data_IF_980766250082
#
_entry.id   IF_980766250082
#
_cell.length_a   1.000
_cell.length_b   1.000
_cell.length_c   1.000
_cell.angle_alpha   90.00
_cell.angle_beta   90.00
_cell.angle_gamma   90.00
#
_symmetry.space_group_name_H-M   'P 1'
#
loop_
_entity.id
_entity.type
_entity.pdbx_description
1 polymer ?
#
# COMPACT_ATOMS: atom_id res chain seq x y z
N UNK A 1 8.55 26.40 -12.55
CA UNK A 1 8.40 27.86 -12.17
C UNK A 1 7.07 27.55 -11.26
N UNK A 2 5.79 27.00 -12.24
CA UNK A 2 4.38 26.82 -11.52
C UNK A 2 4.29 26.56 -10.36
N UNK A 3 5.28 25.11 -9.72
CA UNK A 3 5.32 24.48 -8.51
C UNK A 3 5.77 25.66 -7.23
N UNK A 4 6.95 26.36 -7.94
CA UNK A 4 7.72 27.47 -7.02
C UNK A 4 6.91 28.60 -6.84
N UNK A 5 5.99 28.92 -7.75
CA UNK A 5 4.57 29.95 -7.44
C UNK A 5 3.53 29.64 -6.49
N UNK A 6 3.31 28.44 -6.49
CA UNK A 6 2.43 27.48 -5.30
C UNK A 6 3.04 26.95 -4.56
N UNK A 7 4.25 26.89 -4.23
CA UNK A 7 5.14 26.50 -2.99
C UNK A 7 4.78 28.28 -2.06
N UNK A 8 5.65 29.04 -2.92
CA UNK A 8 5.34 30.89 -2.45
C UNK A 8 4.38 31.08 -2.11
N UNK A 9 2.89 30.85 -2.61
CA UNK A 9 1.94 31.34 -2.48
C UNK A 9 1.43 30.62 -1.08
N UNK A 10 1.99 29.22 -0.89
CA UNK A 10 1.56 28.29 0.66
C UNK A 10 2.48 28.91 1.58
N UNK A 11 3.48 29.10 1.77
CA UNK A 11 4.50 29.81 2.94
C UNK A 11 4.03 31.42 2.92
N UNK A 12 3.50 32.29 1.61
CA UNK A 12 2.55 33.57 2.40
C UNK A 12 1.91 33.25 3.38
N UNK A 13 0.57 32.56 2.85
CA UNK A 13 -0.23 32.43 3.57
C UNK A 13 -0.16 31.72 4.99
N UNK A 14 0.42 30.95 5.19
CA UNK A 14 0.78 30.02 6.04
C UNK A 14 1.84 30.87 7.61
N UNK A 15 2.43 32.19 6.87
CA UNK A 15 3.03 32.71 7.31
C UNK A 15 2.10 34.12 7.96
N UNK A 16 0.56 33.65 7.77
CA UNK A 16 -0.05 35.50 8.14
C UNK A 16 -0.60 35.01 9.61
N UNK A 17 -0.53 35.56 10.31
CA UNK A 17 -1.21 35.93 11.58
C UNK A 17 -2.54 36.25 11.69
N UNK A 18 -3.17 36.91 10.77
CA UNK A 18 -4.62 36.80 10.22
C UNK A 18 -4.93 36.29 8.77
N UNK A 19 -5.89 35.10 9.03
CA UNK A 19 -6.12 34.75 7.55
C UNK A 19 -7.51 34.79 7.39
N UNK A 20 -7.88 35.27 5.98
CA UNK A 20 -9.74 35.35 6.02
C UNK A 20 -10.09 33.99 5.42
N UNK A 21 -11.45 33.59 5.49
CA UNK A 21 -11.83 32.08 4.92
C UNK A 21 -11.57 32.19 3.48
N UNK A 22 -11.44 33.19 2.77
CA UNK A 22 -11.05 32.59 1.20
C UNK A 22 -10.06 32.44 1.12
N UNK A 23 -8.65 33.27 2.19
CA UNK A 23 -7.43 32.51 2.04
C UNK A 23 -7.44 31.04 2.77
N UNK A 24 -7.90 30.92 3.73
CA UNK A 24 -8.20 29.31 4.24
C UNK A 24 -8.41 28.55 3.45
N UNK A 25 -9.54 28.76 2.65
CA UNK A 25 -10.22 27.65 1.51
C UNK A 25 -8.59 27.64 0.56
N UNK A 26 -7.80 28.93 -0.18
CA UNK A 26 -7.18 28.85 -0.96
C UNK A 26 -5.95 27.84 -0.28
N UNK A 27 -5.66 28.10 0.73
CA UNK A 27 -4.26 27.24 1.48
C UNK A 27 -4.76 26.39 1.46
N UNK A 28 -6.00 25.18 1.78
CA UNK A 28 -6.55 23.88 1.76
C UNK A 28 -5.99 23.59 0.36
N UNK A 29 -6.63 24.31 -0.89
CA UNK A 29 -6.09 24.01 -2.11
C UNK A 29 -4.90 23.85 -2.46
N UNK A 30 -4.03 24.21 -1.81
CA UNK A 30 -2.74 24.87 -2.00
C UNK A 30 -1.92 23.20 -1.02
N UNK A 31 -2.71 22.62 -0.28
CA UNK A 31 -2.43 21.53 0.44
C UNK A 31 -2.75 20.22 -0.20
N UNK A 32 -3.30 20.15 -1.08
CA UNK A 32 -3.42 19.06 -2.02
C UNK A 32 -2.80 18.62 -2.59
N UNK A 33 -2.11 17.12 -2.63
CA UNK A 33 -1.19 16.15 -3.26
C UNK A 33 -1.15 16.48 -4.87
N UNK A 34 -1.48 17.15 -5.12
CA UNK A 34 -1.13 17.85 -6.92
C UNK A 34 0.08 18.35 -7.56
N UNK A 35 0.70 17.89 -8.29
CA UNK A 35 2.19 18.02 -8.79
C UNK A 35 2.05 18.78 -10.13
N UNK A 36 1.87 19.91 -10.38
CA UNK A 36 2.22 19.89 -12.15
C UNK A 36 2.98 19.74 -12.80
N UNK A 37 2.81 19.30 -13.73
CA UNK A 37 3.63 18.72 -15.26
C UNK A 37 4.14 19.55 -16.20
N UNK A 38 3.26 20.19 -16.57
CA UNK A 38 3.53 21.54 -17.51
C UNK A 38 2.47 22.58 -18.04
N UNK A 39 3.03 23.41 -18.87
CA UNK A 39 2.04 24.71 -19.14
C UNK A 39 2.64 25.07 -20.48
N UNK A 40 1.68 25.84 -21.04
CA UNK A 40 2.21 26.36 -22.59
C UNK A 40 1.42 27.84 -22.11
N UNK A 41 2.34 28.79 -23.26
CA UNK A 41 2.55 30.09 -23.23
C UNK A 41 2.42 30.44 -24.95
N UNK A 42 2.50 31.78 -24.83
CA UNK A 42 2.09 32.30 -26.31
C UNK A 42 3.68 32.37 -27.10
N UNK A 43 4.55 32.43 -25.94
CA UNK A 43 5.89 32.59 -26.13
C UNK A 43 6.46 30.63 -26.76
N UNK A 44 5.82 30.32 -26.38
CA UNK A 44 5.77 28.34 -27.24
C UNK A 44 5.42 28.72 -28.51
N UNK A 45 4.08 29.19 -28.65
CA UNK A 45 3.16 29.36 -30.28
C UNK A 45 4.32 30.53 -31.12
N UNK A 46 4.61 31.42 -30.25
CA UNK A 46 5.99 32.41 -31.22
C UNK A 46 7.08 31.01 -31.92
N UNK A 47 7.50 30.61 -30.82
CA UNK A 47 8.52 29.45 -30.87
C UNK A 47 8.77 28.25 -32.21
N UNK A 48 7.23 28.12 -32.16
CA UNK A 48 6.92 27.52 -33.54
C UNK A 48 6.20 28.16 -34.48
N UNK A 49 6.35 29.25 -35.16
CA UNK A 49 6.15 29.95 -35.74
C UNK A 49 4.74 30.77 -35.76
N UNK A 50 3.73 30.88 -34.80
CA UNK A 50 2.61 31.42 -34.81
C UNK A 50 2.32 32.78 -34.58
N UNK A 51 1.92 33.75 -35.20
CA UNK A 51 1.30 34.96 -35.09
C UNK A 51 0.37 35.25 -34.00
N UNK A 52 0.90 35.78 -32.34
CA UNK A 52 0.41 35.28 -30.83
C UNK A 52 -0.25 36.54 -31.11
N UNK A 53 0.05 37.76 -31.95
CA UNK A 53 -0.39 39.24 -31.55
C UNK A 53 -2.04 39.19 -31.60
N UNK A 54 -2.95 38.66 -32.07
CA UNK A 54 -4.17 38.53 -31.70
C UNK A 54 -4.91 37.46 -31.24
N UNK A 55 -4.05 36.53 -30.11
CA UNK A 55 -4.32 35.76 -29.89
C UNK A 55 -4.60 35.61 -28.29
N UNK A 56 -6.12 35.55 -28.24
CA UNK A 56 -6.49 35.90 -26.90
C UNK A 56 -6.79 34.77 -25.85
N UNK A 57 -6.61 35.00 -24.38
CA UNK A 57 -6.20 34.27 -23.10
C UNK A 57 -7.35 33.13 -23.25
N UNK A 58 -8.35 33.31 -24.02
CA UNK A 58 -9.45 32.13 -24.50
C UNK A 58 -9.19 31.69 -25.20
N UNK A 59 -8.48 31.83 -26.00
CA UNK A 59 -7.75 30.67 -26.90
C UNK A 59 -6.41 29.52 -26.66
N UNK A 60 -5.76 30.47 -25.67
CA UNK A 60 -4.64 29.94 -25.19
C UNK A 60 -5.16 28.91 -24.24
N UNK A 61 -6.42 29.31 -23.12
CA UNK A 61 -7.17 28.44 -22.49
C UNK A 61 -7.30 27.00 -23.37
N UNK A 62 -8.38 27.42 -24.07
CA UNK A 62 -8.91 26.04 -25.49
C UNK A 62 -7.60 25.36 -25.45
N UNK A 63 -6.60 26.12 -26.03
CA UNK A 63 -5.48 25.39 -26.37
C UNK A 63 -4.65 24.23 -25.53
N UNK A 64 -4.54 24.97 -23.96
CA UNK A 64 -4.11 24.17 -22.62
C UNK A 64 -4.76 22.89 -22.77
N UNK A 65 -6.32 23.94 -22.47
CA UNK A 65 -7.33 22.44 -22.35
C UNK A 65 -7.28 20.92 -23.18
N UNK A 66 -6.78 21.21 -24.89
CA UNK A 66 -6.68 19.96 -25.30
C UNK A 66 -5.39 19.57 -25.41
N UNK A 67 -4.31 20.40 -24.99
CA UNK A 67 -3.16 19.67 -24.56
C UNK A 67 -3.31 18.62 -23.45
N UNK A 68 -4.07 19.13 -22.61
CA UNK A 68 -3.86 18.13 -21.36
C UNK A 68 -4.87 17.33 -21.53
N UNK A 69 -6.24 17.50 -22.53
CA UNK A 69 -6.83 16.23 -22.75
C UNK A 69 -6.30 15.21 -23.37
N UNK A 70 -4.69 15.37 -24.82
CA UNK A 70 -4.66 14.89 -25.71
C UNK A 70 -3.24 14.32 -25.01
N UNK A 71 -2.68 14.74 -24.02
CA UNK A 71 -1.35 14.05 -23.31
C UNK A 71 -2.21 13.09 -22.33
N UNK A 72 -3.17 13.34 -21.49
CA UNK A 72 -3.67 12.27 -20.91
C UNK A 72 -4.29 10.93 -21.78
N UNK A 73 -4.72 11.12 -22.87
CA UNK A 73 -5.33 10.21 -23.19
C UNK A 73 -4.34 9.25 -23.84
N UNK A 74 -3.18 9.91 -24.49
CA UNK A 74 -1.83 9.68 -25.22
C UNK A 74 -0.74 9.04 -24.40
N UNK A 75 -0.21 9.63 -23.28
CA UNK A 75 1.13 9.27 -22.78
C UNK A 75 1.30 9.12 -21.52
N UNK A 76 0.01 10.13 -20.76
CA UNK A 76 0.32 10.42 -19.26
C UNK A 76 0.02 9.26 -18.48
N UNK A 77 -0.47 8.08 -18.48
CA UNK A 77 -0.12 7.15 -17.87
C UNK A 77 0.79 6.23 -18.08
N UNK A 78 1.25 5.99 -19.14
CA UNK A 78 2.25 5.33 -19.37
C UNK A 78 3.81 5.89 -19.08
N UNK A 79 3.91 7.08 -19.58
CA UNK A 79 5.12 7.85 -18.63
C UNK A 79 4.84 8.11 -17.22
N UNK A 80 4.20 8.35 -16.67
CA UNK A 80 3.93 8.00 -15.28
C UNK A 80 4.23 6.89 -14.58
N UNK A 81 3.93 5.36 -15.10
CA UNK A 81 4.58 4.42 -14.73
C UNK A 81 5.95 3.81 -15.35
N UNK A 82 7.21 4.44 -16.20
CA UNK A 82 8.49 3.95 -16.86
C UNK A 82 8.69 5.02 -15.58
N UNK A 83 8.43 6.17 -15.86
CA UNK A 83 9.55 7.34 -14.88
C UNK A 83 9.10 6.68 -13.03
N UNK A 84 8.21 6.29 -13.01
CA UNK A 84 8.16 6.09 -11.48
C UNK A 84 9.03 4.70 -11.22
N UNK A 85 9.67 3.74 -12.35
CA UNK A 85 9.94 2.96 -11.98
C UNK A 85 11.37 2.82 -12.38
N UNK A 86 11.89 3.89 -13.34
CA UNK A 86 13.38 5.03 -12.93
C UNK A 86 13.57 5.53 -12.27
N UNK A 87 12.47 5.71 -11.21
CA UNK A 87 13.05 6.54 -9.74
C UNK A 87 12.83 5.53 -8.78
N UNK A 88 12.46 4.52 -9.35
CA UNK A 88 12.51 3.24 -8.17
C UNK A 88 11.45 3.35 -6.72
N UNK A 89 10.42 4.05 -7.42
CA UNK A 89 9.28 4.26 -6.56
C UNK A 89 9.07 2.53 -5.95
N UNK A 90 8.34 2.60 -5.05
CA UNK A 90 7.96 1.26 -3.91
C UNK A 90 7.10 0.86 -4.61
N UNK A 91 6.64 0.01 -5.76
CA UNK A 91 5.30 -0.93 -5.80
C UNK A 91 4.86 -1.91 -4.79
N UNK A 92 3.43 -1.91 -4.38
CA UNK A 92 2.71 -3.31 -4.00
C UNK A 92 3.24 -4.47 -4.37
N UNK A 93 3.35 -5.63 -4.07
CA UNK A 93 3.52 -6.85 -4.48
C UNK A 93 2.57 -7.14 -5.79
N UNK A 94 2.77 -7.60 -6.78
CA UNK A 94 2.34 -8.15 -8.07
C UNK A 94 0.99 -9.50 -7.80
N UNK A 95 0.30 -9.40 -8.83
CA UNK A 95 -0.70 -10.48 -8.11
C UNK A 95 -0.60 -11.68 -7.98
N UNK A 96 -0.62 -12.50 -6.61
CA UNK A 96 -0.39 -13.61 -6.50
C UNK A 96 -1.01 -14.89 -7.16
N UNK A 97 -2.09 -14.14 -8.22
CA UNK A 97 -2.63 -15.68 -9.15
C UNK A 97 -2.00 -15.33 -10.64
N UNK A 98 -2.25 -14.00 -10.85
CA UNK A 98 -1.81 -13.67 -12.57
C UNK A 98 -0.79 -12.81 -12.98
N UNK A 99 0.02 -12.65 -11.90
CA UNK A 99 1.15 -11.65 -11.80
C UNK A 99 1.10 -10.12 -12.63
N UNK A 100 -0.43 -9.67 -12.00
CA UNK A 100 -0.61 -7.96 -12.43
C UNK A 100 0.06 -7.18 -11.54
N UNK A 101 0.43 -6.18 -11.91
CA UNK A 101 1.03 -4.97 -11.44
C UNK A 101 -0.12 -3.88 -11.46
N UNK A 102 -1.07 -4.25 -11.60
CA UNK A 102 -2.05 -3.33 -10.50
C UNK A 102 -2.53 -3.95 -9.52
N UNK A 103 -2.30 -3.23 -8.61
CA UNK A 103 -3.01 -3.88 -7.54
C UNK A 103 -3.00 -2.77 -5.98
N UNK A 104 -4.15 -2.75 -5.79
CA UNK A 104 -4.35 -1.83 -4.79
C UNK A 104 -4.44 -1.94 -3.39
N UNK A 105 -4.21 -0.76 -2.47
CA UNK A 105 -4.86 -1.58 -1.03
C UNK A 105 -6.25 -0.82 -0.92
N UNK A 106 -7.28 -1.30 0.25
CA UNK A 106 -7.97 -0.57 0.80
C UNK A 106 -7.56 -0.13 2.10
N UNK A 107 -6.87 0.47 2.13
CA UNK A 107 -6.45 0.85 3.59
C UNK A 107 -7.24 0.74 4.72
N UNK A 108 -8.49 1.05 4.36
CA UNK A 108 -9.57 0.85 5.79
C UNK A 108 -9.84 -0.77 6.42
N UNK A 109 -9.50 -1.63 5.09
CA UNK A 109 -9.52 -3.27 5.57
C UNK A 109 -8.24 -3.94 5.34
N UNK A 110 -6.81 -3.15 5.22
CA UNK A 110 -5.42 -3.60 4.89
C UNK A 110 -5.72 -5.05 3.98
N UNK A 111 -6.65 -4.99 3.19
CA UNK A 111 -6.73 -5.86 1.76
C UNK A 111 -5.89 -5.16 0.79
N UNK A 112 -5.54 -6.11 -0.20
CA UNK A 112 -4.97 -5.66 -1.66
C UNK A 112 -6.35 -6.56 -2.60
N UNK A 113 -6.26 -6.08 -3.74
CA UNK A 113 -7.13 -5.88 -4.60
C UNK A 113 -6.41 -5.99 -6.27
N UNK A 114 -6.37 -7.19 -6.66
CA UNK A 114 -5.87 -7.33 -8.15
C UNK A 114 -7.12 -6.50 -9.29
N UNK A 115 -6.81 -5.40 -9.73
CA UNK A 115 -7.91 -4.76 -10.69
C UNK A 115 -7.81 -5.78 -11.93
N UNK A 116 -6.48 -6.78 -11.92
CA UNK A 116 -6.93 -7.81 -13.16
C UNK A 116 -7.52 -8.97 -13.24
N UNK A 117 -7.94 -9.53 -12.44
CA UNK A 117 -8.35 -10.89 -11.75
C UNK A 117 -9.40 -10.63 -10.76
N UNK A 118 -9.48 -9.53 -9.70
CA UNK A 118 -10.39 -9.34 -8.91
C UNK A 118 -9.93 -9.99 -7.45
N UNK A 119 -8.77 -10.75 -7.52
CA UNK A 119 -8.23 -11.75 -6.57
C UNK A 119 -8.13 -10.43 -5.27
N UNK A 120 -7.98 -11.00 -3.81
CA UNK A 120 -8.10 -10.77 -2.64
C UNK A 120 -7.27 -11.09 -1.83
N UNK A 121 -6.50 -10.16 -0.86
CA UNK A 121 -5.58 -10.85 0.10
C UNK A 121 -5.06 -10.03 1.40
N UNK A 122 -5.11 -9.97 2.32
CA UNK A 122 -4.45 -8.98 3.29
C UNK A 122 -2.93 -9.05 3.76
N UNK A 123 -2.41 -7.73 3.23
CA UNK A 123 -1.28 -7.09 3.78
C UNK A 123 -0.65 -8.13 4.92
N UNK A 124 -1.09 -8.42 6.01
CA UNK A 124 -0.70 -8.46 7.72
C UNK A 124 -1.35 -9.85 8.22
N UNK A 125 -2.03 -10.73 7.70
CA UNK A 125 -2.24 -12.40 8.21
C UNK A 125 -1.86 -13.46 7.45
N UNK A 126 -1.24 -13.96 8.53
CA UNK A 126 -1.19 -15.46 7.92
C UNK A 126 -1.57 -16.48 8.15
N UNK A 127 -0.90 -17.94 7.51
CA UNK A 127 -1.59 -18.62 7.18
C UNK A 127 -1.01 -19.80 8.11
N UNK A 128 -1.36 -20.78 8.83
CA UNK A 128 -0.61 -22.03 9.33
C UNK A 128 -0.97 -22.94 8.70
N UNK A 129 0.27 -23.01 7.98
CA UNK A 129 0.35 -24.14 7.25
C UNK A 129 0.98 -25.29 7.84
N UNK A 130 0.41 -26.18 7.92
CA UNK A 130 0.53 -28.29 8.60
C UNK A 130 0.04 -29.00 7.78
N UNK A 131 0.27 -30.09 7.82
CA UNK A 131 -0.20 -31.55 7.62
C UNK A 131 -1.93 -31.31 7.52
N UNK A 132 -2.38 -31.75 6.50
CA UNK A 132 -1.90 -32.37 5.17
C UNK A 132 -1.26 -31.80 3.83
N UNK A 133 -1.52 -30.04 3.93
CA UNK A 133 -0.69 -29.17 3.25
C UNK A 133 0.69 -29.51 3.03
N UNK A 134 1.21 -29.65 1.91
CA UNK A 134 2.71 -29.62 1.79
C UNK A 134 3.45 -28.57 1.66
N UNK A 135 4.32 -28.33 2.82
CA UNK A 135 4.80 -27.30 3.67
C UNK A 135 6.46 -27.40 3.15
N UNK A 136 6.98 -28.61 2.38
CA UNK A 136 8.42 -28.69 1.60
C UNK A 136 8.55 -27.51 1.38
N UNK A 137 7.75 -26.83 -0.06
CA UNK A 137 7.88 -25.49 -0.65
C UNK A 137 8.59 -24.48 0.28
N UNK A 138 7.78 -24.35 1.19
CA UNK A 138 8.23 -23.24 1.93
C UNK A 138 9.14 -23.34 2.98
N UNK A 139 9.31 -24.64 3.31
CA UNK A 139 10.94 -24.98 4.45
C UNK A 139 11.86 -24.59 3.51
N UNK A 140 11.77 -25.27 1.70
CA UNK A 140 13.23 -25.16 1.24
C UNK A 140 13.48 -23.33 0.73
N UNK A 141 12.50 -23.38 0.85
CA UNK A 141 12.76 -21.75 -0.34
C UNK A 141 12.51 -20.54 0.99
N UNK A 142 12.75 -20.92 2.34
CA UNK A 142 13.01 -20.24 3.42
C UNK A 142 11.89 -19.30 3.87
N UNK A 143 10.56 -19.67 3.02
CA UNK A 143 9.43 -18.98 3.36
C UNK A 143 8.67 -18.96 4.39
N UNK A 144 8.11 -17.78 5.09
CA UNK A 144 7.56 -17.82 6.33
C UNK A 144 7.80 -17.97 7.72
N UNK A 145 7.34 -18.43 8.96
CA UNK A 145 8.09 -18.49 10.14
C UNK A 145 7.67 -19.90 10.65
N UNK A 146 8.67 -20.74 11.32
CA UNK A 146 8.07 -21.78 11.78
C UNK A 146 7.31 -22.08 13.07
N UNK A 147 5.86 -23.03 13.27
CA UNK A 147 5.36 -23.00 14.00
C UNK A 147 5.83 -24.23 15.41
N UNK A 148 6.67 -23.75 16.46
CA UNK A 148 6.85 -24.58 17.41
C UNK A 148 5.83 -25.25 18.29
N UNK A 149 5.12 -24.28 18.05
CA UNK A 149 3.50 -25.00 18.62
C UNK A 149 2.51 -26.27 17.95
N UNK A 150 2.58 -26.29 16.73
CA UNK A 150 2.69 -27.67 15.99
C UNK A 150 3.48 -29.08 16.60
N UNK A 151 2.14 -30.26 16.26
CA UNK A 151 3.34 -31.72 16.33
C UNK A 151 3.65 -31.63 15.31
N UNK A 152 3.29 -31.01 14.23
CA UNK A 152 3.68 -31.07 12.59
C UNK A 152 5.36 -30.45 12.83
N UNK A 153 6.95 -31.03 12.44
CA UNK A 153 7.97 -30.35 12.40
C UNK A 153 7.72 -29.60 11.06
N UNK A 154 7.19 -29.44 10.04
CA UNK A 154 7.42 -28.46 8.90
C UNK A 154 6.41 -27.66 8.83
N UNK A 155 5.30 -27.22 10.20
CA UNK A 155 4.63 -26.40 9.90
C UNK A 155 5.21 -24.93 9.93
N UNK A 156 4.38 -24.31 9.34
CA UNK A 156 5.00 -22.96 9.60
C UNK A 156 3.87 -22.07 9.10
N UNK A 157 3.91 -20.44 9.74
CA UNK A 157 3.17 -19.13 9.49
C UNK A 157 3.53 -19.04 7.93
N UNK A 158 2.52 -18.85 6.93
CA UNK A 158 3.16 -17.53 5.96
C UNK A 158 2.15 -16.81 5.40
N UNK A 159 2.58 -15.78 4.92
CA UNK A 159 1.61 -14.65 4.62
C UNK A 159 0.69 -15.29 3.39
N UNK A 160 -0.73 -14.79 3.84
CA UNK A 160 -2.06 -15.09 2.92
C UNK A 160 -1.45 -15.15 1.14
N UNK A 161 -0.63 -14.17 0.87
CA UNK A 161 -0.02 -13.57 -0.08
C UNK A 161 0.31 -15.19 -0.52
N UNK A 162 1.45 -15.54 0.01
CA UNK A 162 2.59 -16.98 -0.19
C UNK A 162 2.16 -18.08 -0.24
N UNK A 163 0.92 -18.31 0.38
CA UNK A 163 0.04 -19.34 0.74
C UNK A 163 -0.92 -19.55 -0.81
N UNK A 164 -1.94 -18.37 -1.24
CA UNK A 164 -2.46 -18.01 -2.47
C UNK A 164 -1.47 -18.53 -3.73
N UNK A 165 -0.41 -18.00 -3.90
CA UNK A 165 0.69 -18.06 -4.79
C UNK A 165 0.79 -19.54 -4.98
N UNK A 166 1.16 -19.98 -4.17
CA UNK A 166 1.87 -21.46 -3.82
C UNK A 166 0.40 -22.20 -4.53
N UNK A 167 -0.25 -22.39 -3.58
CA UNK A 167 -1.53 -23.42 -3.34
C UNK A 167 -2.57 -23.23 -5.12
N UNK A 168 -3.02 -21.95 -4.95
CA UNK A 168 -4.15 -21.43 -6.45
C UNK A 168 -5.49 -21.45 -5.08
N UNK A 169 -5.33 -21.34 -4.20
CA UNK A 169 -6.98 -21.08 -3.42
C UNK A 169 -6.99 -20.21 -2.36
N UNK A 170 -8.13 -20.21 -1.93
CA UNK A 170 -7.88 -19.13 -0.71
C UNK A 170 -8.24 -20.05 0.57
N UNK A 171 -7.22 -19.83 1.81
CA UNK A 171 -7.18 -20.32 2.86
C UNK A 171 -8.69 -20.41 3.34
N UNK A 172 -8.86 -21.13 4.60
CA UNK A 172 -9.63 -22.01 5.37
C UNK A 172 -9.80 -20.49 6.48
N UNK A 173 -10.96 -20.13 6.57
CA UNK A 173 -11.39 -18.43 7.50
C UNK A 173 -10.74 -19.09 9.22
N UNK A 174 -10.19 -20.03 9.57
CA UNK A 174 -9.82 -20.54 10.83
C UNK A 174 -8.36 -20.90 10.90
N UNK A 175 -7.64 -20.62 10.08
CA UNK A 175 -5.93 -20.92 9.61
C UNK A 175 -5.48 -19.30 9.84
N UNK A 176 -6.19 -18.39 9.75
CA UNK A 176 -5.68 -17.01 9.84
C UNK A 176 -5.34 -16.66 11.14
N UNK A 177 -3.54 -16.47 11.23
CA UNK A 177 -3.38 -15.69 12.37
C UNK A 177 -2.64 -13.96 11.72
N UNK A 178 -2.68 -13.59 13.12
CA UNK A 178 -2.04 -12.04 13.37
C UNK A 178 -0.77 -12.30 14.11
N UNK A 179 0.36 -11.65 13.01
CA UNK A 179 1.48 -11.37 14.90
C UNK A 179 1.06 -10.34 15.21
N UNK A 180 1.55 -10.20 16.79
CA UNK A 180 0.84 -8.97 17.60
C UNK A 180 2.33 -9.21 18.31
N UNK A 181 3.42 -7.42 18.18
CA UNK A 181 4.36 -7.38 18.68
C UNK A 181 3.68 -6.51 19.92
N UNK A 182 4.72 -5.90 21.05
CA UNK A 182 4.56 -5.52 22.25
C UNK A 182 4.48 -4.38 21.79
N UNK A 183 2.95 -3.39 22.92
CA UNK A 183 2.74 -3.78 24.00
C UNK A 183 1.28 -4.54 23.90
N UNK A 184 0.94 -4.59 22.32
CA UNK A 184 -0.62 -5.05 22.32
C UNK A 184 -0.09 -6.72 22.57
N UNK A 185 0.60 -7.74 22.28
CA UNK A 185 0.84 -8.99 22.54
C UNK A 185 0.69 -9.13 23.72
N UNK A 186 0.98 -8.17 25.19
CA UNK A 186 0.46 -8.30 26.71
C UNK A 186 -0.80 -9.07 26.87
N UNK A 187 -1.87 -8.52 26.00
CA UNK A 187 -3.12 -9.50 26.27
C UNK A 187 -2.75 -11.07 26.28
N UNK A 188 -2.30 -11.71 25.54
CA UNK A 188 -1.95 -13.20 25.06
C UNK A 188 -0.83 -13.70 25.89
N UNK A 189 -0.31 -13.04 26.11
CA UNK A 189 1.07 -13.79 26.92
C UNK A 189 0.72 -14.21 28.12
N UNK A 190 0.05 -13.52 29.28
CA UNK A 190 -0.10 -12.79 30.63
C UNK A 190 -1.25 -13.21 31.39
N UNK A 191 -2.10 -13.94 30.95
CA UNK A 191 -3.25 -14.19 32.22
C UNK A 191 -3.62 -15.25 32.89
N UNK A 192 -4.56 -15.21 34.15
CA UNK A 192 -4.74 -16.62 35.24
C UNK A 192 -5.44 -17.34 34.23
N UNK A 193 -4.93 -18.56 34.97
CA UNK A 193 -5.39 -19.76 35.16
C UNK A 193 -6.87 -20.68 34.71
N UNK A 194 -7.32 -19.44 34.30
CA UNK A 194 -8.93 -19.86 34.58
C UNK A 194 -9.53 -20.01 32.85
N UNK A 195 -8.76 -19.84 31.82
CA UNK A 195 -9.51 -19.80 30.32
C UNK A 195 -8.50 -20.44 29.68
N UNK A 196 -8.36 -21.52 29.77
CA UNK A 196 -7.19 -22.04 28.81
C UNK A 196 -7.55 -22.62 27.91
N UNK A 197 -8.77 -22.80 26.91
CA UNK A 197 -8.99 -23.07 26.27
C UNK A 197 -8.88 -22.55 24.74
N UNK A 198 -9.17 -21.19 25.05
CA UNK A 198 -9.21 -19.97 24.17
C UNK A 198 -7.56 -19.23 23.78
N UNK A 199 -6.94 -19.26 24.91
CA UNK A 199 -5.40 -19.14 24.35
C UNK A 199 -4.75 -20.49 24.30
N UNK A 200 -4.52 -21.42 24.41
CA UNK A 200 -4.15 -22.73 23.73
C UNK A 200 -4.09 -22.57 22.17
N UNK A 201 -4.00 -21.86 21.37
CA UNK A 201 -3.96 -21.64 20.08
C UNK A 201 -2.81 -20.19 20.01
N UNK A 202 -2.60 -19.94 20.82
CA UNK A 202 -1.55 -18.66 20.27
C UNK A 202 -0.22 -19.21 20.46
N UNK A 203 0.68 -18.64 19.87
CA UNK A 203 1.95 -18.93 19.84
C UNK A 203 3.11 -18.19 19.79
N UNK A 204 4.15 -18.05 20.83
CA UNK A 204 5.01 -17.17 20.65
C UNK A 204 5.82 -16.91 19.53
N UNK A 205 6.48 -15.71 18.96
CA UNK A 205 7.15 -15.97 18.36
C UNK A 205 8.89 -15.74 18.42
N UNK A 206 9.68 -16.70 18.45
CA UNK A 206 10.48 -17.36 19.02
C UNK A 206 11.67 -17.23 18.03
N UNK A 207 11.77 -17.21 16.75
CA UNK A 207 12.99 -17.69 15.70
C UNK A 207 13.43 -16.53 15.17
N UNK A 208 14.36 -16.23 15.11
CA UNK A 208 15.62 -14.87 14.94
C UNK A 208 14.57 -14.15 14.03
N UNK A 209 14.18 -14.59 12.62
CA UNK A 209 13.70 -13.49 11.36
C UNK A 209 12.26 -13.43 12.34
N UNK A 210 11.24 -13.73 12.84
CA UNK A 210 9.98 -13.13 12.98
C UNK A 210 10.55 -12.19 14.41
N UNK A 211 11.68 -12.34 15.31
CA UNK A 211 11.83 -11.25 16.16
C UNK A 211 11.92 -10.32 15.30
N UNK A 212 13.26 -10.85 14.54
CA UNK A 212 13.48 -9.19 13.40
C UNK A 212 12.11 -8.09 12.90
N UNK A 213 11.47 -9.31 12.61
CA UNK A 213 10.21 -8.20 12.00
C UNK A 213 9.37 -7.73 12.76
N UNK A 214 8.96 -8.68 13.82
CA UNK A 214 7.40 -8.44 14.72
C UNK A 214 7.93 -7.69 15.88
N UNK A 215 9.23 -7.60 16.55
CA UNK A 215 9.77 -7.62 17.76
C UNK A 215 9.93 -8.82 18.80
N UNK A 216 10.42 -8.80 19.65
CA UNK A 216 10.62 -9.14 21.01
C UNK A 216 9.51 -9.28 21.61
N UNK A 217 9.02 -10.51 21.80
CA UNK A 217 7.82 -10.67 22.95
C UNK A 217 6.52 -10.84 21.84
N UNK A 218 6.34 -10.79 20.57
CA UNK A 218 5.50 -11.17 19.23
C UNK A 218 5.04 -12.51 19.67
N UNK A 219 3.59 -12.38 19.24
CA UNK A 219 2.53 -14.02 19.61
C UNK A 219 2.15 -13.52 17.79
N UNK A 220 2.02 -15.04 17.78
CA UNK A 220 0.74 -15.48 16.80
C UNK A 220 -0.47 -15.14 17.26
N UNK A 221 -1.38 -14.81 16.82
CA UNK A 221 -2.44 -15.05 17.25
C UNK A 221 -3.86 -15.18 16.45
N UNK A 222 -4.49 -16.11 16.48
CA UNK A 222 -5.20 -16.75 15.60
C UNK A 222 -6.81 -15.83 15.84
N UNK A 223 -7.31 -15.46 14.33
CA UNK A 223 -8.14 -14.35 13.99
C UNK A 223 -9.71 -14.54 14.81
N UNK A 224 -9.74 -15.96 15.29
CA UNK A 224 -10.90 -15.92 16.63
C UNK A 224 -10.76 -15.66 17.76
N UNK A 225 -9.71 -15.15 18.29
CA UNK A 225 -8.96 -15.09 19.57
C UNK A 225 -8.62 -13.51 19.25
N UNK A 226 -8.66 -12.72 18.68
CA UNK A 226 -8.50 -11.79 18.52
C UNK A 226 -9.57 -10.86 18.99
N UNK A 227 -9.46 -10.11 20.64
CA UNK A 227 -10.79 -8.91 20.78
C UNK A 227 -10.87 -7.66 20.55
N UNK A 228 -11.88 -7.32 19.94
CA UNK A 228 -12.28 -6.68 19.11
C UNK A 228 -12.25 -4.88 19.84
#
# INVERSE_FOLDING_TARGET
MVQQILDDLRTYFEAKTTITPEEQALLQRLKDDFFPITSVSREDLQTYGFDTRSVTDAQMRRLAQKMANDYCEQLFWSSMEIIAEGLEFPRYPECPVCASRHVCLDGQKGTFRCEGCGQEWHEHLYVLVEFPDDTSFFEEEYIGYPSFGSSDNGARYVSEYDYIAHFKKQPESNRYFKPLGWPESQLYLFQDESNDDLYSLNEPIQDESGIEDFGENAVWVPLCNLKQ
#
